data_IF_175421457681
#
_entry.id   IF_175421457681
#
_cell.length_a   1.000
_cell.length_b   1.000
_cell.length_c   1.000
_cell.angle_alpha   90.00
_cell.angle_beta   90.00
_cell.angle_gamma   90.00
#
_symmetry.space_group_name_H-M   'P 1'
#
loop_
_entity.id
_entity.type
_entity.pdbx_description
1 polymer ?
#
# COMPACT_ATOMS: atom_id res chain seq x y z
N UNK A 1 2.08 6.65 16.93
CA UNK A 1 2.66 5.27 17.33
C UNK A 1 3.09 5.18 18.64
N UNK A 2 2.95 4.36 19.50
CA UNK A 2 3.37 4.63 21.17
C UNK A 2 4.17 3.28 21.62
N UNK A 3 4.12 2.34 20.89
CA UNK A 3 4.59 1.04 20.94
C UNK A 3 6.40 1.12 20.90
N UNK A 4 7.11 0.22 21.37
CA UNK A 4 8.05 0.05 21.11
C UNK A 4 8.39 -1.23 20.24
N UNK A 5 9.13 -1.50 19.47
CA UNK A 5 9.22 -2.50 17.98
C UNK A 5 10.24 -3.80 18.84
N UNK A 6 10.92 -3.37 20.18
CA UNK A 6 11.92 -4.60 21.03
C UNK A 6 11.00 -4.96 21.71
N UNK A 7 9.88 -4.20 22.79
CA UNK A 7 9.31 -4.86 24.30
C UNK A 7 8.05 -5.58 23.21
N UNK A 8 7.45 -5.02 22.20
CA UNK A 8 5.64 -5.80 22.35
C UNK A 8 4.78 -4.47 22.80
N UNK A 9 5.36 -3.65 23.40
CA UNK A 9 4.22 -2.98 24.24
C UNK A 9 4.53 -1.75 24.02
N UNK A 10 3.74 -0.63 24.77
CA UNK A 10 3.72 0.58 24.95
C UNK A 10 5.41 1.21 25.28
N UNK A 11 5.54 2.08 24.73
CA UNK A 11 7.30 2.66 24.97
C UNK A 11 7.35 3.25 26.31
N UNK A 12 7.92 2.78 27.25
CA UNK A 12 7.66 3.38 28.88
C UNK A 12 8.57 5.26 28.74
N UNK A 13 9.05 5.40 27.91
CA UNK A 13 9.97 6.54 27.16
C UNK A 13 8.63 8.00 26.79
N UNK A 14 8.08 7.15 26.09
CA UNK A 14 7.03 8.04 25.35
C UNK A 14 5.69 8.30 26.61
N UNK A 15 5.23 7.42 26.95
CA UNK A 15 4.60 7.55 28.31
C UNK A 15 4.89 8.16 29.30
N UNK A 16 5.84 8.23 30.03
CA UNK A 16 6.80 9.08 30.59
C UNK A 16 6.95 10.37 30.37
N UNK A 17 7.39 10.78 29.00
CA UNK A 17 7.31 12.18 28.71
C UNK A 17 5.82 12.57 28.12
N UNK A 18 4.92 11.69 27.99
CA UNK A 18 3.45 12.41 27.52
C UNK A 18 2.48 12.32 29.23
N UNK A 19 3.13 12.08 30.19
CA UNK A 19 2.92 12.38 31.34
C UNK A 19 1.42 10.77 31.65
N UNK A 20 1.20 9.89 30.67
CA UNK A 20 0.77 9.21 30.67
C UNK A 20 0.95 7.80 31.53
N UNK A 21 0.02 6.75 32.23
CA UNK A 21 0.41 5.62 33.45
C UNK A 21 0.13 4.66 31.60
N UNK A 22 0.79 3.71 31.66
CA UNK A 22 0.31 2.50 31.47
C UNK A 22 -1.18 1.94 31.63
N UNK A 23 -1.63 1.92 32.85
CA UNK A 23 -2.76 1.75 32.98
C UNK A 23 -4.04 2.19 32.73
N UNK A 24 -3.89 2.74 31.91
CA UNK A 24 -4.55 4.16 31.22
C UNK A 24 -5.04 3.26 29.82
N UNK A 25 -4.08 2.38 29.52
CA UNK A 25 -4.43 1.42 27.96
C UNK A 25 -4.81 -0.03 28.42
N UNK A 26 -5.65 -0.42 27.80
CA UNK A 26 -5.87 -1.85 27.79
C UNK A 26 -4.39 -2.92 27.44
N UNK A 27 -4.41 -4.49 27.84
CA UNK A 27 -3.81 -4.87 27.73
C UNK A 27 -3.51 -5.37 26.01
N UNK A 28 -2.68 -5.64 25.60
CA UNK A 28 -2.21 -5.39 24.14
C UNK A 28 -2.92 -7.34 24.29
N UNK A 29 -3.18 -7.69 22.46
CA UNK A 29 -3.46 -8.67 22.45
C UNK A 29 -3.42 -9.06 21.00
N UNK A 30 -3.09 -10.08 20.53
CA UNK A 30 -2.21 -10.55 19.13
C UNK A 30 -3.66 -10.77 18.20
N UNK A 31 -3.55 -10.39 17.14
CA UNK A 31 -4.20 -10.85 16.09
C UNK A 31 -4.87 -12.23 15.61
N UNK A 32 -6.27 -12.22 16.03
CA UNK A 32 -6.85 -14.24 16.05
C UNK A 32 -6.76 -14.93 17.49
N UNK A 33 -6.48 -13.58 18.26
CA UNK A 33 -7.12 -13.92 20.14
C UNK A 33 -8.42 -13.88 20.34
N UNK A 34 -8.81 -14.58 20.75
CA UNK A 34 -10.56 -14.31 21.67
C UNK A 34 -10.45 -13.61 22.65
N UNK A 35 -11.62 -12.40 22.49
CA UNK A 35 -11.14 -11.16 23.19
C UNK A 35 -12.49 -10.69 24.10
N UNK A 36 -13.53 -11.98 24.01
CA UNK A 36 -14.93 -12.04 24.36
C UNK A 36 -15.87 -13.11 23.39
N UNK A 37 -16.95 -12.97 23.45
CA UNK A 37 -18.18 -13.43 22.68
C UNK A 37 -19.38 -12.22 22.60
N UNK A 38 -19.91 -12.42 21.62
CA UNK A 38 -20.69 -11.37 20.91
C UNK A 38 -22.07 -11.74 22.28
N UNK A 39 -22.36 -10.31 22.68
CA UNK A 39 -23.41 -10.47 23.94
C UNK A 39 -25.29 -10.83 23.32
N UNK A 40 -26.08 -11.09 23.97
CA UNK A 40 -27.20 -11.26 23.15
C UNK A 40 -27.89 -10.14 23.19
N UNK A 41 -27.32 -9.30 23.68
CA UNK A 41 -27.77 -7.61 23.28
C UNK A 41 -27.24 -6.97 22.17
N UNK A 42 -25.71 -7.06 22.04
CA UNK A 42 -25.15 -6.59 20.78
C UNK A 42 -25.50 -7.64 19.56
N UNK A 43 -25.74 -8.59 19.64
CA UNK A 43 -26.69 -9.57 18.51
C UNK A 43 -27.95 -9.22 18.36
N UNK A 44 -28.87 -8.91 19.14
CA UNK A 44 -29.93 -8.17 18.92
C UNK A 44 -29.93 -7.04 18.30
N UNK A 45 -29.26 -5.60 18.58
CA UNK A 45 -29.11 -4.47 18.07
C UNK A 45 -28.80 -4.91 16.58
N UNK A 46 -28.11 -5.62 16.76
CA UNK A 46 -27.16 -6.32 15.02
C UNK A 46 -28.76 -6.54 14.28
N UNK A 47 -29.82 -6.71 14.95
CA UNK A 47 -30.61 -8.05 14.07
C UNK A 47 -30.47 -9.54 14.15
N UNK A 48 -29.57 -10.17 14.52
CA UNK A 48 -28.71 -11.09 14.24
C UNK A 48 -28.48 -12.04 15.69
N UNK A 49 -30.14 -12.22 16.07
CA UNK A 49 -29.68 -12.59 17.82
C UNK A 49 -29.29 -14.25 17.40
N UNK A 50 -29.11 -14.83 16.34
CA UNK A 50 -28.42 -16.66 16.02
C UNK A 50 -26.46 -16.11 16.46
N UNK A 51 -26.06 -14.72 16.52
CA UNK A 51 -24.81 -14.13 16.55
C UNK A 51 -24.58 -14.60 18.22
N UNK A 52 -25.64 -14.49 18.79
CA UNK A 52 -25.25 -14.42 20.67
C UNK A 52 -24.63 -15.52 20.93
N UNK A 53 -23.36 -15.27 21.53
CA UNK A 53 -22.41 -16.22 22.36
C UNK A 53 -21.38 -16.96 20.80
N UNK A 54 -22.03 -16.09 20.06
CA UNK A 54 -19.97 -16.72 19.03
C UNK A 54 -18.84 -15.53 19.62
N UNK A 55 -17.46 -16.33 19.40
CA UNK A 55 -16.48 -15.21 19.64
C UNK A 55 -16.20 -14.06 18.98
N UNK A 56 -15.61 -13.11 19.45
CA UNK A 56 -14.79 -12.17 18.84
C UNK A 56 -13.59 -12.19 19.36
N UNK A 57 -12.97 -12.01 17.63
CA UNK A 57 -11.58 -12.53 17.72
C UNK A 57 -11.05 -11.03 17.09
N UNK A 58 -9.85 -10.90 17.91
CA UNK A 58 -9.35 -9.77 17.91
C UNK A 58 -8.87 -9.21 16.11
N UNK A 59 -8.81 -7.93 15.61
CA UNK A 59 -8.19 -7.57 14.65
C UNK A 59 -7.07 -6.61 14.83
N UNK A 60 -6.49 -5.80 13.84
CA UNK A 60 -5.57 -4.90 14.20
C UNK A 60 -6.15 -3.77 13.00
N UNK A 61 -4.92 -3.21 12.72
CA UNK A 61 -4.82 -2.21 11.74
C UNK A 61 -5.11 -2.58 10.78
N UNK A 62 -5.64 -2.15 9.72
CA UNK A 62 -6.38 -1.89 8.39
C UNK A 62 -5.54 -2.28 7.71
N UNK A 63 -4.24 -1.71 7.43
CA UNK A 63 -3.30 -1.58 6.79
C UNK A 63 -2.81 -2.93 6.80
N UNK A 64 -2.14 -3.51 7.67
CA UNK A 64 -1.64 -5.06 7.94
C UNK A 64 -2.71 -5.77 7.14
N UNK A 65 -4.04 -6.06 7.42
CA UNK A 65 -4.71 -6.93 7.03
C UNK A 65 -4.72 -6.56 5.78
N UNK A 66 -5.08 -5.72 5.44
CA UNK A 66 -4.74 -5.45 3.74
C UNK A 66 -4.14 -6.10 3.04
N UNK A 67 -2.64 -6.23 3.86
CA UNK A 67 -1.57 -7.20 2.88
C UNK A 67 -1.74 -8.23 3.26
N UNK A 68 -2.00 -8.96 4.33
CA UNK A 68 -2.14 -10.31 4.59
C UNK A 68 -3.27 -10.59 3.24
N UNK A 69 -4.30 -10.18 3.30
CA UNK A 69 -5.60 -10.54 2.53
C UNK A 69 -5.12 -10.12 1.09
N UNK A 70 -4.64 -9.49 0.40
CA UNK A 70 -3.79 -9.35 -0.94
C UNK A 70 -3.15 -10.60 -1.31
N UNK A 71 -3.17 -11.49 -0.25
CA UNK A 71 -1.74 -12.62 -0.28
C UNK A 71 -0.65 -12.37 -0.27
N UNK A 72 -0.27 -11.59 -0.07
CA UNK A 72 1.27 -11.41 0.42
C UNK A 72 1.84 -12.27 1.06
N UNK A 73 2.84 -13.19 0.89
CA UNK A 73 4.17 -13.86 2.11
C UNK A 73 4.86 -12.62 2.58
N UNK A 74 5.97 -13.45 3.22
CA UNK A 74 7.22 -12.37 3.75
C UNK A 74 7.86 -12.31 2.64
N UNK A 75 8.19 -10.59 2.73
CA UNK A 75 9.53 -10.39 1.71
C UNK A 75 8.40 -9.82 0.42
N UNK A 76 7.59 -9.87 0.60
CA UNK A 76 7.07 -9.89 -0.48
C UNK A 76 6.01 -8.00 -0.67
N UNK A 77 6.28 -7.22 -1.42
CA UNK A 77 6.03 -5.46 -1.56
C UNK A 77 4.44 -5.82 -1.84
N UNK A 78 3.92 -4.71 -1.15
CA UNK A 78 2.22 -4.73 -1.52
C UNK A 78 2.37 -3.55 -1.54
N UNK A 79 1.95 -2.41 -2.63
CA UNK A 79 1.27 -1.13 -3.36
C UNK A 79 0.07 -1.06 -2.71
N UNK A 80 -0.63 -0.39 -1.78
CA UNK A 80 -2.31 -0.02 -1.68
C UNK A 80 -1.52 1.62 -2.58
N UNK A 81 -2.56 1.70 -4.17
CA UNK A 81 -2.04 2.50 -4.71
C UNK A 81 -3.44 3.28 -4.76
N UNK A 82 -4.03 4.37 -3.87
CA UNK A 82 -4.89 5.32 -3.95
C UNK A 82 -4.50 6.73 -3.90
N UNK A 83 -5.72 8.09 -3.47
CA UNK A 83 -5.02 8.83 -3.23
C UNK A 83 -3.64 9.46 -2.53
N UNK A 84 -3.86 8.57 -1.70
CA UNK A 84 -1.97 8.41 -1.06
C UNK A 84 -1.75 6.89 -1.63
N UNK A 85 -0.27 6.33 -2.04
CA UNK A 85 0.31 5.29 -2.20
C UNK A 85 0.81 4.62 -1.13
N UNK A 86 0.42 3.48 -0.50
CA UNK A 86 1.25 2.77 0.72
C UNK A 86 1.63 1.84 0.15
N UNK A 87 3.24 2.06 0.43
CA UNK A 87 4.16 0.90 -0.04
C UNK A 87 4.51 0.23 1.26
N UNK A 88 4.37 -1.22 1.70
CA UNK A 88 4.71 -2.20 2.43
C UNK A 88 5.60 -3.54 2.26
N UNK A 89 5.87 -4.31 3.54
CA UNK A 89 5.59 -5.59 2.98
C UNK A 89 6.26 -5.84 4.18
N UNK A 90 5.96 -7.46 4.36
CA UNK A 90 5.79 -8.37 6.11
C UNK A 90 7.15 -8.71 5.56
N UNK A 91 7.96 -8.62 6.88
CA UNK A 91 9.36 -8.65 7.08
C UNK A 91 9.85 -8.94 8.26
N UNK A 92 10.80 -10.24 8.77
CA UNK A 92 11.29 -9.97 9.89
C UNK A 92 11.95 -8.93 10.14
N UNK A 93 12.63 -8.63 9.91
CA UNK A 93 13.43 -7.00 10.11
C UNK A 93 13.20 -5.40 9.14
N UNK A 94 12.85 -4.86 10.38
CA UNK A 94 12.83 -3.26 9.62
C UNK A 94 13.89 -2.49 10.26
N UNK A 95 14.61 -2.17 9.45
CA UNK A 95 16.15 -1.24 10.15
C UNK A 95 16.20 0.20 9.25
N UNK A 96 14.94 0.76 10.06
CA UNK A 96 15.29 2.18 10.13
C UNK A 96 16.55 2.88 10.70
N UNK A 97 17.06 3.90 9.48
CA UNK A 97 17.75 4.90 10.06
C UNK A 97 17.28 6.43 10.47
N UNK A 98 17.62 7.53 10.79
CA UNK A 98 17.09 8.33 10.95
C UNK A 98 16.81 9.15 9.70
N UNK A 99 17.66 9.01 9.13
CA UNK A 99 17.02 9.67 7.55
C UNK A 99 16.00 8.87 6.37
N UNK A 100 15.79 7.81 7.00
CA UNK A 100 14.59 6.87 7.07
C UNK A 100 13.44 7.53 7.38
N UNK A 101 13.31 7.78 8.53
CA UNK A 101 12.21 8.66 8.80
C UNK A 101 12.54 9.92 8.30
N UNK A 102 13.03 10.32 8.42
CA UNK A 102 12.93 11.96 7.63
C UNK A 102 12.10 11.64 6.58
N UNK A 103 12.78 11.09 5.53
CA UNK A 103 12.26 10.51 4.48
C UNK A 103 10.61 9.96 4.08
N UNK A 104 10.11 9.44 5.60
CA UNK A 104 8.68 9.41 5.88
C UNK A 104 8.70 7.99 5.95
N UNK A 105 9.21 7.05 5.83
CA UNK A 105 9.92 5.69 6.05
C UNK A 105 9.26 5.26 7.45
N UNK A 106 8.36 4.20 7.65
CA UNK A 106 7.86 3.70 8.97
C UNK A 106 7.84 2.13 9.33
N UNK A 107 8.04 1.86 10.51
CA UNK A 107 7.71 0.48 11.06
C UNK A 107 7.06 -0.13 11.92
N UNK A 108 6.01 -0.91 12.03
CA UNK A 108 4.75 -1.41 12.47
C UNK A 108 4.92 -2.85 12.41
N UNK A 109 4.35 -3.49 13.81
CA UNK A 109 3.70 -4.57 14.10
C UNK A 109 3.14 -5.11 12.66
N UNK A 110 3.42 -6.69 12.58
CA UNK A 110 3.10 -7.24 11.25
C UNK A 110 1.83 -7.76 12.57
N UNK A 111 0.50 -8.21 11.18
CA UNK A 111 -0.67 -8.89 12.16
C UNK A 111 -0.27 -10.40 12.38
N UNK A 112 1.12 -11.02 12.08
CA UNK A 112 1.70 -11.83 12.36
C UNK A 112 2.20 -11.73 14.09
N UNK A 113 2.86 -12.37 14.87
CA UNK A 113 3.64 -11.95 15.86
C UNK A 113 5.23 -12.39 15.32
N UNK A 114 6.07 -11.87 15.75
CA UNK A 114 7.28 -11.71 15.20
C UNK A 114 7.76 -11.09 13.52
N UNK A 115 6.63 -10.53 12.45
CA UNK A 115 7.00 -9.48 11.78
C UNK A 115 6.46 -8.03 12.24
N UNK A 116 7.54 -7.65 11.22
CA UNK A 116 7.17 -6.01 11.39
C UNK A 116 6.75 -5.62 9.88
N UNK A 117 6.49 -4.34 9.79
CA UNK A 117 5.49 -4.10 8.36
C UNK A 117 6.79 -2.28 7.93
N UNK A 118 7.96 -2.58 7.60
CA UNK A 118 8.43 -1.58 7.05
C UNK A 118 7.38 -0.62 5.80
N UNK A 119 7.35 0.32 5.58
CA UNK A 119 6.43 1.04 4.85
C UNK A 119 6.80 2.56 4.60
N UNK A 120 6.26 3.08 3.19
CA UNK A 120 6.73 4.22 2.51
C UNK A 120 5.43 4.28 2.17
N UNK A 121 5.13 6.34 1.76
CA UNK A 121 3.50 6.68 1.58
C UNK A 121 4.06 8.06 0.87
N UNK A 122 3.28 8.67 -0.11
CA UNK A 122 3.89 9.66 -0.96
C UNK A 122 2.14 10.02 -1.56
N UNK A 123 1.94 11.09 -1.80
CA UNK A 123 0.73 11.50 -2.71
C UNK A 123 0.75 10.80 -4.14
N UNK A 124 -0.39 9.76 -4.58
CA UNK A 124 0.00 9.13 -5.25
C UNK A 124 -1.24 9.51 -6.50
N UNK A 125 -2.24 8.97 -5.97
CA UNK A 125 -3.63 9.09 -7.33
C UNK A 125 -4.49 10.81 -6.91
N UNK A 126 -3.90 10.80 -6.11
CA UNK A 126 -4.62 12.44 -6.00
C UNK A 126 -3.37 13.57 -6.79
N UNK A 127 -2.46 13.26 -7.85
CA UNK A 127 -1.90 13.63 -8.48
C UNK A 127 -2.63 13.60 -9.64
N UNK A 128 -2.85 12.39 -9.94
CA UNK A 128 -3.85 12.07 -10.92
C UNK A 128 -5.13 12.77 -11.49
N UNK A 129 -6.12 12.94 -9.93
CA UNK A 129 -7.21 14.07 -9.85
C UNK A 129 -6.93 15.07 -10.10
N UNK A 130 -5.73 16.04 -9.55
CA UNK A 130 -5.30 16.82 -10.08
C UNK A 130 -5.01 17.64 -11.47
N UNK A 131 -4.66 16.51 -11.92
CA UNK A 131 -4.45 16.32 -13.68
C UNK A 131 -5.53 16.36 -14.07
N UNK A 132 -6.26 15.65 -14.04
CA UNK A 132 -7.69 15.57 -14.36
C UNK A 132 -8.85 16.71 -14.27
N UNK A 133 -8.78 17.15 -12.65
CA UNK A 133 -9.51 17.99 -12.56
C UNK A 133 -8.95 19.38 -13.61
N UNK A 134 -7.65 19.21 -13.66
CA UNK A 134 -7.60 20.79 -14.09
C UNK A 134 -7.45 20.65 -15.76
N UNK A 135 -6.75 19.36 -16.05
CA UNK A 135 -6.69 19.53 -17.64
C UNK A 135 -7.47 18.98 -18.37
N UNK A 136 -8.12 17.63 -18.01
CA UNK A 136 -9.28 17.05 -18.51
C UNK A 136 -10.61 16.72 -17.76
N UNK A 137 -10.81 18.33 -17.65
CA UNK A 137 -12.72 18.48 -17.14
C UNK A 137 -13.49 18.38 -17.59
N UNK A 138 -14.27 17.05 -17.19
CA UNK A 138 -15.27 16.38 -17.93
C UNK A 138 -15.15 14.96 -18.72
N UNK A 139 -13.51 14.81 -18.39
CA UNK A 139 -13.46 13.65 -19.70
C UNK A 139 -13.73 12.47 -18.92
N UNK A 140 -13.49 11.27 -19.47
CA UNK A 140 -13.43 10.31 -18.64
C UNK A 140 -11.95 9.11 -18.81
N UNK A 141 -11.40 8.36 -17.44
CA UNK A 141 -10.14 7.90 -17.85
C UNK A 141 -9.55 7.41 -18.66
N UNK A 142 -10.98 6.64 -19.36
CA UNK A 142 -10.88 5.87 -20.77
C UNK A 142 -9.79 7.28 -22.00
N UNK A 143 -10.60 8.17 -22.03
CA UNK A 143 -9.81 9.16 -22.79
C UNK A 143 -8.43 9.51 -22.55
N UNK A 144 -8.29 9.90 -20.83
CA UNK A 144 -7.20 10.62 -20.38
C UNK A 144 -6.02 9.54 -21.16
N UNK A 145 -6.44 7.99 -20.57
CA UNK A 145 -5.44 6.88 -21.00
C UNK A 145 -5.05 6.19 -22.48
N UNK A 146 -5.96 6.43 -23.24
CA UNK A 146 -5.99 6.74 -24.93
C UNK A 146 -4.80 7.81 -25.29
N UNK A 147 -4.99 9.14 -24.81
CA UNK A 147 -4.54 10.00 -25.16
C UNK A 147 -2.64 9.99 -24.54
N UNK A 148 -2.85 9.31 -23.15
CA UNK A 148 -1.51 9.01 -22.72
C UNK A 148 -0.78 7.73 -23.25
N UNK A 149 -1.49 7.00 -23.93
CA UNK A 149 -0.89 5.71 -24.31
C UNK A 149 -0.61 6.03 -25.97
N UNK A 150 -0.80 7.12 -26.48
CA UNK A 150 -0.36 7.50 -27.67
C UNK A 150 1.21 8.02 -27.63
N UNK A 151 1.43 8.31 -27.04
CA UNK A 151 2.69 9.04 -26.30
C UNK A 151 3.88 8.69 -25.66
N UNK A 152 5.09 8.33 -26.04
CA UNK A 152 5.93 7.27 -26.06
C UNK A 152 6.85 7.64 -24.74
N UNK A 153 7.41 6.75 -23.85
CA UNK A 153 8.27 6.85 -22.94
C UNK A 153 9.19 8.36 -22.78
N UNK A 154 9.24 8.60 -21.76
CA UNK A 154 9.74 9.83 -21.53
C UNK A 154 9.33 11.29 -22.50
N UNK A 155 7.78 11.17 -22.08
CA UNK A 155 6.78 12.27 -23.05
C UNK A 155 7.39 13.32 -23.90
N UNK A 156 8.28 13.00 -25.12
CA UNK A 156 8.84 13.84 -25.60
C UNK A 156 9.53 14.81 -25.02
N UNK A 157 10.49 14.47 -23.57
CA UNK A 157 10.72 15.56 -23.06
C UNK A 157 9.90 16.64 -21.55
N UNK A 158 8.57 16.42 -21.69
CA UNK A 158 7.81 16.73 -20.76
C UNK A 158 8.05 15.68 -19.24
N UNK A 159 7.99 16.51 -18.02
CA UNK A 159 8.69 15.88 -17.12
C UNK A 159 7.62 16.35 -15.58
N UNK A 160 7.56 16.04 -14.63
CA UNK A 160 6.88 16.37 -13.69
C UNK A 160 7.49 16.22 -12.18
N UNK A 161 7.59 17.00 -11.58
CA UNK A 161 8.32 16.46 -10.10
C UNK A 161 6.69 16.80 -9.19
N UNK A 162 6.45 15.14 -8.66
CA UNK A 162 5.02 14.96 -8.35
C UNK A 162 5.38 15.48 -6.14
N UNK A 163 6.02 16.81 -6.50
CA UNK A 163 5.68 17.44 -5.04
C UNK A 163 4.98 18.43 -4.50
N UNK A 164 3.60 17.87 -4.62
CA UNK A 164 1.91 18.47 -4.85
C UNK A 164 1.32 18.99 -3.50
N UNK A 165 2.37 18.25 -2.15
CA UNK A 165 2.16 19.15 -0.89
C UNK A 165 2.29 20.09 -0.65
N UNK A 166 1.22 21.35 0.22
CA UNK A 166 1.45 22.55 1.00
C UNK A 166 2.76 22.64 1.69
N UNK A 167 2.91 21.40 1.90
CA UNK A 167 3.75 20.69 3.28
C UNK A 167 5.56 20.82 2.90
N UNK A 168 6.18 21.64 3.07
CA UNK A 168 7.36 21.03 2.32
C UNK A 168 8.17 22.10 1.78
N UNK A 169 9.98 22.25 1.27
CA UNK A 169 10.49 23.34 0.64
C UNK A 169 10.42 23.36 -0.71
N UNK A 170 9.92 21.69 -1.02
CA UNK A 170 9.90 21.25 -2.72
C UNK A 170 8.43 21.76 -2.81
N UNK A 171 8.35 21.75 -4.23
CA UNK A 171 6.54 22.27 -4.72
C UNK A 171 6.99 21.71 -6.30
N UNK A 172 5.34 20.82 -6.61
CA UNK A 172 5.03 19.93 -7.64
C UNK A 172 5.49 21.74 -9.02
N UNK A 173 6.06 20.37 -10.28
CA UNK A 173 6.27 21.19 -11.13
C UNK A 173 6.14 20.53 -12.24
N UNK A 174 5.75 21.37 -13.98
CA UNK A 174 6.03 20.39 -14.65
C UNK A 174 6.87 20.97 -15.39
N UNK A 175 7.88 20.45 -16.33
CA UNK A 175 9.28 20.78 -17.32
C UNK A 175 8.65 20.10 -18.61
N UNK A 176 9.67 21.05 -19.75
CA UNK A 176 10.19 20.59 -21.25
C UNK A 176 9.03 20.93 -21.45
N UNK A 177 7.59 21.71 -21.17
CA UNK A 177 6.82 22.21 -22.16
C UNK A 177 6.90 22.85 -23.30
N UNK A 178 6.56 22.66 -24.59
CA UNK A 178 6.81 23.63 -25.42
C UNK A 178 5.20 23.38 -26.82
N UNK A 179 5.48 24.41 -27.97
CA UNK A 179 4.29 24.44 -28.97
C UNK A 179 4.14 22.63 -29.00
N UNK A 180 2.70 22.57 -29.59
CA UNK A 180 2.76 20.68 -30.04
C UNK A 180 2.70 19.72 -28.73
N UNK A 181 2.64 20.28 -27.42
CA UNK A 181 2.83 19.02 -25.95
C UNK A 181 1.14 19.52 -25.85
N UNK A 182 0.41 17.87 -25.32
CA UNK A 182 -0.94 18.19 -25.18
C UNK A 182 -0.94 17.91 -23.91
N UNK A 183 -2.51 18.08 -23.12
CA UNK A 183 -2.71 17.52 -22.14
C UNK A 183 -2.31 16.03 -21.65
N UNK A 184 -2.39 15.17 -22.93
CA UNK A 184 -1.96 13.43 -22.83
C UNK A 184 -0.33 13.46 -22.33
N UNK A 185 0.41 14.65 -22.76
CA UNK A 185 1.80 14.50 -22.19
C UNK A 185 1.97 14.68 -20.90
N UNK A 186 1.50 15.40 -20.08
CA UNK A 186 1.13 15.80 -18.86
C UNK A 186 0.95 15.06 -17.90
N UNK A 187 -0.36 14.37 -18.47
CA UNK A 187 -1.32 13.23 -17.58
C UNK A 187 -0.08 11.78 -17.62
N UNK A 188 0.51 11.70 -18.81
CA UNK A 188 1.99 10.44 -19.00
C UNK A 188 2.90 11.12 -18.14
N UNK A 189 3.37 12.32 -18.06
CA UNK A 189 4.67 12.93 -16.91
C UNK A 189 4.08 12.49 -15.91
N UNK A 190 2.68 12.53 -15.51
CA UNK A 190 2.19 12.59 -13.87
C UNK A 190 2.70 10.70 -13.54
N UNK A 191 1.83 9.85 -14.41
CA UNK A 191 1.90 8.49 -14.17
C UNK A 191 3.83 8.10 -14.22
N UNK A 192 4.33 8.86 -15.14
CA UNK A 192 5.92 8.07 -14.95
C UNK A 192 6.36 8.55 -14.13
N UNK A 193 6.22 9.65 -13.74
CA UNK A 193 6.77 10.27 -12.25
C UNK A 193 6.18 9.86 -11.18
N UNK A 194 5.22 9.44 -10.91
CA UNK A 194 5.08 8.49 -9.42
C UNK A 194 5.43 6.95 -9.65
N UNK A 195 5.50 6.68 -11.11
CA UNK A 195 6.05 5.07 -11.16
C UNK A 195 7.63 5.31 -10.57
N UNK A 196 8.33 6.29 -11.29
CA UNK A 196 9.88 6.23 -10.87
C UNK A 196 9.80 6.85 -9.54
N UNK A 197 8.94 7.55 -8.98
CA UNK A 197 8.92 7.64 -7.03
C UNK A 197 9.17 6.22 -6.52
N UNK A 198 7.85 5.55 -6.83
CA UNK A 198 7.70 3.57 -6.54
C UNK A 198 9.14 3.10 -6.49
N UNK A 199 9.71 3.22 -7.40
CA UNK A 199 11.06 2.67 -7.83
C UNK A 199 12.30 3.29 -7.09
N UNK A 200 12.44 3.90 -6.46
CA UNK A 200 13.31 4.44 -5.67
C UNK A 200 12.55 3.96 -4.68
N UNK A 201 11.05 3.68 -3.92
CA UNK A 201 10.80 3.77 -2.61
C UNK A 201 10.16 2.22 -2.41
N UNK A 202 10.54 1.28 -3.64
CA UNK A 202 10.86 0.09 -3.49
C UNK A 202 12.36 -0.38 -2.78
N UNK A 203 13.15 0.21 -3.44
CA UNK A 203 14.57 0.34 -3.66
C UNK A 203 14.66 0.40 -1.68
N UNK A 204 14.09 1.12 -1.81
CA UNK A 204 14.31 1.67 0.13
C UNK A 204 13.54 1.01 0.64
N UNK A 205 12.49 0.41 0.65
CA UNK A 205 11.69 -0.86 0.86
C UNK A 205 12.21 -2.29 1.21
N UNK A 206 13.30 -2.38 0.37
CA UNK A 206 13.54 -3.52 -0.07
C UNK A 206 15.47 -3.50 0.98
N UNK A 207 15.79 -2.72 1.29
CA UNK A 207 17.19 -2.20 1.91
C UNK A 207 16.32 -2.12 3.11
N UNK A 208 15.67 -1.40 3.69
CA UNK A 208 15.19 -1.59 5.23
C UNK A 208 14.79 -3.15 5.63
N UNK A 209 13.95 -3.76 4.63
CA UNK A 209 13.48 -5.00 5.03
C UNK A 209 14.63 -5.98 5.18
N UNK A 210 15.36 -5.72 4.22
CA UNK A 210 16.53 -6.42 3.72
C UNK A 210 16.29 -7.94 2.97
N UNK A 211 15.16 -7.70 2.19
CA UNK A 211 14.80 -8.46 0.99
C UNK A 211 14.95 -7.96 -0.29
N UNK A 212 14.89 -8.68 -1.31
CA UNK A 212 14.80 -8.34 -2.69
C UNK A 212 13.29 -8.82 -3.21
N UNK A 213 12.63 -7.85 -4.00
CA UNK A 213 11.17 -8.17 -4.49
C UNK A 213 11.42 -8.74 -6.05
N UNK A 214 11.11 -9.89 -6.35
CA UNK A 214 10.55 -10.65 -7.33
C UNK A 214 9.56 -9.95 -8.16
N UNK A 215 8.40 -9.70 -7.38
CA UNK A 215 7.48 -8.92 -7.90
C UNK A 215 6.63 -7.75 -7.01
N UNK A 216 5.76 -6.66 -7.41
CA UNK A 216 5.09 -6.14 -6.80
C UNK A 216 3.63 -6.54 -6.68
N UNK A 217 2.63 -6.51 -5.42
CA UNK A 217 1.21 -6.32 -5.46
C UNK A 217 0.85 -5.30 -5.61
N UNK A 218 -0.06 -5.35 -6.49
CA UNK A 218 -0.62 -4.19 -6.22
C UNK A 218 -2.46 -4.46 -5.97
N UNK A 219 -2.52 -3.49 -4.81
CA UNK A 219 -4.38 -2.77 -4.75
C UNK A 219 -4.54 -1.80 -4.71
N UNK A 220 -5.77 -1.54 -4.05
CA UNK A 220 -6.84 -0.16 -4.58
C UNK A 220 -7.22 0.00 -5.88
N UNK A 221 -7.95 1.33 -6.16
CA UNK A 221 -8.35 2.30 -7.06
C UNK A 221 -7.28 2.46 -8.29
N UNK A 222 -6.31 2.74 -8.12
CA UNK A 222 -5.04 2.81 -9.14
C UNK A 222 -4.96 1.78 -9.90
N UNK A 223 -4.98 0.63 -9.35
CA UNK A 223 -5.08 -0.72 -9.83
C UNK A 223 -5.58 -0.65 -11.56
N UNK A 224 -7.21 -0.06 -11.18
CA UNK A 224 -7.77 -0.17 -12.54
C UNK A 224 -7.17 0.34 -13.66
N UNK A 225 -5.89 1.33 -13.93
CA UNK A 225 -5.28 2.23 -14.77
C UNK A 225 -4.64 0.99 -15.24
N UNK A 226 -5.09 0.28 -16.53
CA UNK A 226 -4.27 -0.79 -17.11
C UNK A 226 -2.41 -0.37 -17.72
N UNK A 227 -2.68 1.25 -18.23
CA UNK A 227 -1.40 1.93 -19.04
C UNK A 227 -0.68 2.39 -17.91
N UNK A 228 -1.07 2.91 -16.78
CA UNK A 228 -0.13 3.00 -15.59
C UNK A 228 0.68 1.86 -14.91
N UNK A 229 -0.16 0.67 -14.78
CA UNK A 229 0.18 -0.78 -14.20
C UNK A 229 1.12 -1.30 -15.13
N UNK A 230 1.12 -1.21 -16.68
CA UNK A 230 1.74 -1.39 -17.19
C UNK A 230 3.00 -0.48 -17.33
N UNK A 231 3.33 0.64 -17.25
CA UNK A 231 4.06 1.61 -17.21
C UNK A 231 4.99 0.76 -15.72
N UNK A 232 4.16 0.97 -14.55
CA UNK A 232 5.24 0.35 -13.46
C UNK A 232 5.87 -0.85 -13.85
N UNK A 233 5.42 -1.73 -14.27
CA UNK A 233 5.90 -3.10 -14.48
C UNK A 233 7.27 -2.91 -15.06
N UNK A 234 7.03 -1.84 -16.23
CA UNK A 234 8.02 -1.84 -16.96
C UNK A 234 8.95 -0.98 -16.68
N UNK A 235 8.96 0.18 -15.38
CA UNK A 235 9.91 1.11 -15.33
C UNK A 235 10.50 0.28 -13.81
N UNK A 236 9.75 -0.41 -13.30
CA UNK A 236 10.22 -1.42 -11.86
C UNK A 236 10.80 -2.47 -12.55
N UNK A 237 10.98 -2.99 -13.72
CA UNK A 237 11.53 -4.16 -14.27
C UNK A 237 11.58 -5.52 -13.30
N UNK A 238 10.17 -5.49 -12.91
CA UNK A 238 9.61 -7.27 -12.43
C UNK A 238 8.27 -6.91 -12.33
N UNK A 239 7.53 -7.62 -12.57
CA UNK A 239 5.94 -8.45 -12.64
C UNK A 239 5.35 -7.41 -11.17
N UNK A 240 4.05 -6.79 -11.70
CA UNK A 240 3.11 -6.31 -11.46
C UNK A 240 1.86 -7.27 -11.14
N UNK A 241 1.78 -7.84 -10.16
CA UNK A 241 0.53 -8.54 -9.80
C UNK A 241 -0.96 -7.85 -9.39
N UNK A 242 -1.69 -7.67 -10.01
CA UNK A 242 -2.66 -6.55 -9.48
C UNK A 242 -3.82 -7.95 -8.82
N UNK A 243 -3.92 -7.40 -7.86
CA UNK A 243 -5.01 -8.68 -6.79
C UNK A 243 -6.61 -7.84 -7.38
N UNK A 244 -7.23 -9.40 -7.74
CA UNK A 244 -8.51 -9.45 -8.10
C UNK A 244 -9.56 -9.44 -6.85
N UNK A 245 -8.97 -9.31 -5.48
CA UNK A 245 -10.00 -9.13 -4.55
C UNK A 245 -10.22 -7.94 -3.85
N UNK A 246 -11.26 -7.25 -3.89
CA UNK A 246 -11.67 -5.57 -4.09
C UNK A 246 -11.65 -5.32 -2.62
N UNK A 247 -11.63 -6.18 -1.35
CA UNK A 247 -11.86 -5.90 -0.27
C UNK A 247 -10.82 -6.77 0.49
N UNK A 248 -9.44 -6.64 0.09
CA UNK A 248 -8.25 -7.06 0.76
C UNK A 248 -8.24 -6.75 2.37
N UNK A 249 -8.78 -6.06 2.88
CA UNK A 249 -8.89 -5.82 4.40
C UNK A 249 -9.34 -6.52 5.21
N UNK A 250 -11.00 -6.51 4.82
CA UNK A 250 -12.04 -7.13 5.06
C UNK A 250 -11.45 -9.10 5.05
N UNK A 251 -11.19 -9.64 3.93
CA UNK A 251 -10.59 -10.72 3.55
C UNK A 251 -9.69 -10.89 4.53
N UNK A 252 -8.71 -10.29 4.64
CA UNK A 252 -7.46 -10.61 5.52
C UNK A 252 -7.92 -10.84 7.00
N UNK A 253 -8.60 -9.52 7.56
CA UNK A 253 -9.73 -9.60 9.02
C UNK A 253 -10.63 -10.96 9.06
N UNK A 254 -11.11 -11.41 8.05
CA UNK A 254 -11.79 -12.77 7.86
C UNK A 254 -10.85 -13.61 8.42
N UNK A 255 -9.49 -14.19 7.53
CA UNK A 255 -8.60 -15.07 7.64
C UNK A 255 -8.69 -15.14 9.30
N UNK A 256 -8.08 -14.19 9.86
CA UNK A 256 -7.53 -14.44 11.03
C UNK A 256 -8.80 -14.34 12.19
N UNK A 257 -9.95 -14.13 11.82
CA UNK A 257 -11.33 -14.40 12.27
C UNK A 257 -11.51 -16.05 12.48
N UNK A 258 -11.71 -16.46 11.16
CA UNK A 258 -11.86 -18.17 10.91
C UNK A 258 -10.55 -19.04 11.45
N UNK A 259 -9.66 -18.66 11.92
CA UNK A 259 -8.06 -19.60 12.65
C UNK A 259 -8.75 -18.97 13.56
N UNK A 260 -8.82 -17.80 14.48
CA UNK A 260 -8.76 -17.75 15.94
C UNK A 260 -10.10 -18.39 16.11
N UNK A 261 -11.15 -18.31 15.30
CA UNK A 261 -12.52 -19.80 15.67
C UNK A 261 -12.23 -20.82 15.40
N UNK A 262 -11.19 -21.42 15.32
CA UNK A 262 -10.60 -22.24 14.75
C UNK A 262 -11.60 -23.62 13.83
N UNK A 263 -11.81 -22.70 12.49
CA UNK A 263 -12.06 -23.19 11.78
C UNK A 263 -11.29 -23.34 10.24
N UNK A 264 -10.03 -22.63 10.37
CA UNK A 264 -8.44 -23.35 10.26
C UNK A 264 -7.83 -23.13 11.46
N UNK A 265 -6.92 -23.64 10.91
CA UNK A 265 -5.32 -24.07 12.32
C UNK A 265 -4.49 -22.60 12.03
N UNK A 266 -4.33 -22.07 10.89
CA UNK A 266 -3.77 -21.05 10.81
C UNK A 266 -4.45 -20.03 9.72
N UNK A 267 -4.07 -18.45 10.24
CA UNK A 267 -4.65 -17.44 9.22
C UNK A 267 -4.06 -17.73 7.67
N UNK A 268 -2.59 -18.38 7.26
CA UNK A 268 -2.15 -18.70 6.18
C UNK A 268 -2.81 -19.93 5.46
N UNK A 269 -3.18 -20.87 6.55
CA UNK A 269 -4.10 -22.02 5.83
C UNK A 269 -5.81 -21.51 5.24
N UNK A 270 -6.34 -20.64 5.78
CA UNK A 270 -6.83 -20.11 5.61
C UNK A 270 -7.15 -19.40 4.12
N UNK A 271 -5.78 -18.22 4.09
CA UNK A 271 -5.40 -17.55 2.88
C UNK A 271 -5.84 -18.58 1.64
N UNK A 272 -4.76 -19.47 1.88
CA UNK A 272 -4.77 -20.39 1.23
C UNK A 272 -5.80 -21.47 0.67
N UNK A 273 -6.79 -21.71 1.66
CA UNK A 273 -8.21 -21.88 1.27
C UNK A 273 -9.27 -20.89 0.16
N UNK A 274 -8.89 -19.51 0.73
CA UNK A 274 -9.45 -18.43 -0.35
C UNK A 274 -9.03 -18.57 -1.71
N UNK A 275 -7.76 -18.71 -2.25
CA UNK A 275 -7.26 -19.09 -3.27
C UNK A 275 -7.43 -17.72 -4.00
N UNK A 276 -6.43 -16.51 -3.64
CA UNK A 276 -6.05 -15.25 -4.04
C UNK A 276 -5.67 -15.52 -5.83
N UNK A 277 -6.58 -14.62 -6.43
CA UNK A 277 -5.98 -14.53 -7.87
C UNK A 277 -5.50 -13.40 -8.51
N UNK A 278 -4.54 -13.32 -9.35
CA UNK A 278 -3.73 -11.82 -9.43
C UNK A 278 -3.83 -11.85 -11.62
N UNK A 279 -4.39 -10.57 -11.73
CA UNK A 279 -3.55 -9.95 -13.14
C UNK A 279 -2.68 -9.85 -13.12
N UNK A 280 -1.56 -10.42 -13.57
CA UNK A 280 0.00 -9.86 -14.04
C UNK A 280 0.64 -9.33 -15.02
N UNK A 281 0.82 -8.39 -14.99
CA UNK A 281 1.74 -7.43 -15.80
C UNK A 281 3.27 -7.27 -15.63
N UNK A 282 3.32 -8.30 -16.74
CA UNK A 282 4.53 -8.46 -17.12
C UNK A 282 5.85 -6.94 -17.48
N UNK A 283 6.85 -6.81 -17.12
CA UNK A 283 7.85 -6.02 -18.16
C UNK A 283 7.94 -6.36 -19.18
N UNK A 284 7.37 -5.21 -20.09
CA UNK A 284 6.80 -5.38 -21.71
C UNK A 284 7.91 -4.64 -22.89
N UNK A 285 7.31 -4.17 -23.74
CA UNK A 285 8.62 -3.60 -25.17
C UNK A 285 9.14 -2.19 -24.63
N UNK A 286 8.44 -1.47 -23.46
CA UNK A 286 8.78 0.08 -23.49
C UNK A 286 9.58 0.17 -22.48
N UNK A 287 10.19 -1.24 -21.65
CA UNK A 287 11.17 -1.17 -20.20
C UNK A 287 12.35 -0.88 -20.75
N UNK A 288 13.16 -1.30 -22.04
CA UNK A 288 14.25 -0.94 -22.60
C UNK A 288 14.49 0.93 -23.24
N UNK A 289 13.23 1.71 -23.38
CA UNK A 289 13.18 2.75 -23.38
C UNK A 289 13.05 3.56 -22.04
N UNK A 290 12.31 2.82 -21.09
CA UNK A 290 12.55 3.81 -19.63
C UNK A 290 14.03 3.07 -19.33
N UNK A 291 14.72 2.00 -19.38
CA UNK A 291 15.88 2.01 -18.70
C UNK A 291 16.84 3.57 -19.74
N UNK A 292 17.02 3.49 -20.67
CA UNK A 292 17.59 4.79 -21.22
C UNK A 292 17.09 5.93 -20.66
N UNK A 293 16.35 5.94 -20.00
CA UNK A 293 15.71 7.02 -19.68
C UNK A 293 15.99 7.40 -17.76
N UNK A 294 16.67 6.42 -17.01
CA UNK A 294 17.21 6.01 -15.69
C UNK A 294 18.55 7.19 -15.87
N UNK A 295 18.38 8.13 -15.41
CA UNK A 295 19.96 8.87 -15.22
C UNK A 295 20.00 8.80 -13.64
#
# INVERSE_FOLDING_TARGET
>A
QRTDLETVDFSELILNRLGLRRGLFPPTVDAGETIGVLTPEAAATMGIPALAGIPVISAGHDTQFAIFGSGADRDQPVLSSGTWEILMARSAQARLTPEDYADGATAEFDAEPGLLNPGLQWLGSGIIEWVKATCFRGESYDTMDAEAAAIPPGCDGVTMAPDFLASGDRKGSIGGLVLGRTRGHIYRAAMEALAWRLKSRLRRLESVGGFKSEFLILVGGGARNSVWTQMRADILRIPVKVSEVSESTVLGASMFAFAGAGVYSTPEEARDAFGITYRTYLPGPQETAYEKLNH
#
